data_IF_724235738152
#
_entry.id   IF_724235738152
#
_cell.length_a   1.000
_cell.length_b   1.000
_cell.length_c   1.000
_cell.angle_alpha   90.00
_cell.angle_beta   90.00
_cell.angle_gamma   90.00
#
_symmetry.space_group_name_H-M   'P 1'
#
loop_
_entity.id
_entity.type
_entity.pdbx_description
1 polymer ?
#
# COMPACT_ATOMS: atom_id res chain seq x y z
N UNK A 1 7.40 53.84 -20.38
CA UNK A 1 7.87 52.34 -19.76
C UNK A 1 9.08 52.07 -19.71
N UNK A 2 9.19 51.94 -18.89
CA UNK A 2 11.15 51.83 -18.00
C UNK A 2 11.35 49.84 -18.12
N UNK A 3 11.66 49.70 -19.31
CA UNK A 3 12.43 48.18 -18.68
C UNK A 3 13.40 48.13 -17.53
N UNK A 4 13.08 47.11 -17.04
CA UNK A 4 14.46 47.04 -15.83
C UNK A 4 15.22 46.15 -16.45
N UNK A 5 16.43 45.67 -16.68
CA UNK A 5 17.67 45.27 -17.50
C UNK A 5 17.96 43.72 -16.78
N UNK A 6 16.90 43.45 -16.02
CA UNK A 6 17.73 41.67 -15.01
C UNK A 6 16.74 40.99 -15.85
N UNK A 7 15.83 40.62 -16.68
CA UNK A 7 14.58 40.03 -16.65
C UNK A 7 15.76 39.24 -18.22
N UNK A 8 15.57 38.19 -17.98
CA UNK A 8 16.46 37.17 -19.57
C UNK A 8 14.96 36.20 -19.75
N UNK A 9 14.71 36.43 -21.27
CA UNK A 9 13.94 35.76 -21.46
C UNK A 9 13.93 34.32 -21.04
N UNK A 10 13.11 33.81 -20.15
CA UNK A 10 14.37 31.94 -20.16
C UNK A 10 14.16 31.28 -18.94
N UNK A 11 13.64 32.52 -17.68
CA UNK A 11 13.20 32.09 -16.52
C UNK A 11 12.18 31.36 -16.40
N UNK A 12 11.92 30.31 -17.12
CA UNK A 12 11.00 29.43 -16.88
C UNK A 12 11.12 28.50 -15.19
N UNK A 13 10.53 29.34 -14.40
CA UNK A 13 10.33 29.32 -13.22
C UNK A 13 8.67 28.14 -13.45
N UNK A 14 8.28 27.62 -14.23
CA UNK A 14 7.38 26.49 -14.33
C UNK A 14 7.59 25.30 -14.51
N UNK A 15 8.76 24.50 -14.27
CA UNK A 15 8.88 23.64 -13.95
C UNK A 15 9.01 22.38 -12.68
N UNK A 16 8.42 22.96 -12.23
CA UNK A 16 8.87 21.98 -10.78
C UNK A 16 7.03 22.02 -10.44
N UNK A 17 6.60 20.94 -10.47
CA UNK A 17 5.24 20.25 -10.17
C UNK A 17 4.53 20.81 -8.74
N UNK A 18 4.18 21.29 -8.09
CA UNK A 18 3.65 21.61 -6.91
C UNK A 18 3.35 20.19 -6.33
N UNK A 19 3.86 20.98 -4.98
CA UNK A 19 4.24 19.66 -4.13
C UNK A 19 2.63 18.64 -3.59
N UNK A 20 2.52 17.66 -3.83
CA UNK A 20 1.36 17.34 -3.33
C UNK A 20 0.93 17.33 -1.20
N UNK A 21 2.64 17.56 -0.86
CA UNK A 21 2.16 18.08 0.51
C UNK A 21 2.41 19.35 0.86
N UNK A 22 2.19 20.34 1.38
CA UNK A 22 2.86 21.60 1.48
C UNK A 22 3.23 21.39 2.80
N UNK A 23 2.63 20.84 3.66
CA UNK A 23 3.39 20.14 4.89
C UNK A 23 3.91 18.77 4.92
N UNK A 24 5.12 18.48 4.44
CA UNK A 24 4.92 17.10 4.44
C UNK A 24 5.27 16.42 5.41
N UNK A 25 6.14 17.08 6.94
CA UNK A 25 6.93 16.43 7.96
C UNK A 25 5.59 16.15 8.95
N UNK A 26 4.72 17.29 8.94
CA UNK A 26 3.80 17.03 9.82
C UNK A 26 2.64 15.79 9.18
N UNK A 27 2.54 15.43 8.42
CA UNK A 27 1.48 14.42 7.66
C UNK A 27 2.65 12.87 7.37
N UNK A 28 3.87 12.99 7.43
CA UNK A 28 4.69 12.11 8.11
C UNK A 28 4.82 11.88 9.30
N UNK A 29 4.71 12.63 10.52
CA UNK A 29 4.14 12.75 11.80
C UNK A 29 3.16 11.92 12.10
N UNK A 30 1.89 12.46 10.93
CA UNK A 30 1.15 11.53 11.43
C UNK A 30 0.54 10.19 10.61
N UNK A 31 1.20 9.62 9.45
CA UNK A 31 1.76 8.56 9.35
C UNK A 31 2.54 7.56 9.53
N UNK A 32 3.59 8.26 10.62
CA UNK A 32 4.38 7.62 11.66
C UNK A 32 3.81 6.91 12.83
N UNK A 33 2.47 7.66 13.48
CA UNK A 33 2.15 7.49 14.45
C UNK A 33 0.87 6.21 14.11
N UNK A 34 0.13 6.72 12.69
CA UNK A 34 -0.70 5.61 12.31
C UNK A 34 -0.09 3.82 12.35
N UNK A 35 1.29 4.01 12.07
CA UNK A 35 1.93 3.19 11.03
C UNK A 35 2.25 2.30 12.33
N UNK A 36 2.63 2.69 13.37
CA UNK A 36 2.84 2.62 15.22
C UNK A 36 1.97 1.76 15.27
N UNK A 37 0.37 2.45 15.53
CA UNK A 37 -0.55 2.37 16.04
C UNK A 37 -1.24 0.84 14.76
N UNK A 38 -1.31 0.81 13.73
CA UNK A 38 -1.26 -0.47 13.17
C UNK A 38 -0.13 -1.67 13.89
N UNK A 39 1.56 -1.57 13.77
CA UNK A 39 2.11 -2.30 14.40
C UNK A 39 1.44 -2.94 15.86
N UNK A 40 1.27 -1.89 16.36
CA UNK A 40 1.35 -2.43 18.08
C UNK A 40 -0.27 -3.26 17.83
N UNK A 41 -1.19 -2.85 17.10
CA UNK A 41 -2.42 -3.32 16.89
C UNK A 41 -2.58 -4.80 16.60
N UNK A 42 -1.64 -5.37 15.18
CA UNK A 42 -1.43 -6.34 14.89
C UNK A 42 -0.48 -7.34 15.68
N UNK A 43 0.06 -7.08 16.68
CA UNK A 43 0.99 -7.69 17.55
C UNK A 43 0.68 -8.25 19.01
N UNK A 44 -0.78 -6.80 19.32
CA UNK A 44 -1.98 -7.78 20.38
C UNK A 44 -2.66 -8.13 19.71
N UNK A 45 -3.19 -8.10 17.95
CA UNK A 45 -4.64 -8.19 17.56
C UNK A 45 -4.40 -10.08 18.44
N UNK A 46 -4.21 -10.84 18.42
CA UNK A 46 -4.28 -12.61 18.42
C UNK A 46 -5.36 -12.46 19.95
N UNK A 47 -4.31 -11.85 20.78
CA UNK A 47 -5.00 -11.69 22.38
C UNK A 47 -6.46 -10.85 22.36
N UNK A 48 -6.78 -9.55 21.45
CA UNK A 48 -8.10 -9.53 21.10
C UNK A 48 -9.26 -10.21 20.75
N UNK A 49 -8.37 -10.57 20.04
CA UNK A 49 -9.60 -11.78 18.83
C UNK A 49 -9.97 -13.03 20.15
N UNK A 50 -9.59 -13.40 20.80
CA UNK A 50 -9.45 -14.41 21.93
C UNK A 50 -11.26 -14.34 22.69
N UNK A 51 -11.47 -12.76 22.49
CA UNK A 51 -12.80 -11.94 23.50
C UNK A 51 -14.28 -12.63 22.77
N UNK A 52 -14.12 -12.43 21.48
CA UNK A 52 -15.03 -13.29 20.37
C UNK A 52 -14.59 -14.29 19.50
N UNK A 53 -14.45 -15.42 19.91
CA UNK A 53 -14.24 -16.31 19.30
C UNK A 53 -15.13 -17.41 19.19
N UNK A 54 -16.16 -17.19 19.85
CA UNK A 54 -17.38 -17.38 19.48
C UNK A 54 -18.45 -17.31 18.82
N UNK A 55 -18.01 -15.89 18.00
CA UNK A 55 -18.72 -15.32 17.00
C UNK A 55 -18.57 -16.05 15.41
N UNK A 56 -19.57 -16.25 14.65
CA UNK A 56 -19.71 -16.70 13.34
C UNK A 56 -18.09 -16.34 13.04
N UNK A 57 -17.37 -17.05 11.91
CA UNK A 57 -16.52 -16.84 11.40
C UNK A 57 -16.19 -15.79 10.30
N UNK A 58 -16.98 -15.49 9.62
CA UNK A 58 -17.39 -14.79 8.46
C UNK A 58 -17.58 -13.28 9.45
N UNK A 59 -18.08 -13.07 10.59
CA UNK A 59 -18.20 -11.89 11.60
C UNK A 59 -16.56 -11.63 12.08
N UNK A 60 -15.47 -12.65 12.58
CA UNK A 60 -14.72 -12.25 12.79
C UNK A 60 -13.58 -11.85 11.14
N UNK A 61 -14.03 -12.29 10.35
CA UNK A 61 -13.07 -11.87 8.97
C UNK A 61 -13.27 -10.56 8.81
N UNK A 62 -14.82 -9.90 8.72
CA UNK A 62 -15.02 -8.52 8.61
C UNK A 62 -14.56 -7.91 9.76
N UNK A 63 -14.18 -8.42 10.76
CA UNK A 63 -14.30 -7.54 12.34
C UNK A 63 -12.29 -7.27 11.59
N UNK A 64 -12.12 -8.88 11.64
CA UNK A 64 -10.11 -8.30 11.34
C UNK A 64 -9.97 -7.46 10.28
N UNK A 65 -11.15 -7.32 9.22
CA UNK A 65 -10.27 -6.63 7.66
C UNK A 65 -10.36 -5.10 8.69
N UNK A 66 -11.60 -4.58 9.66
CA UNK A 66 -11.67 -3.36 9.69
C UNK A 66 -11.18 -3.10 10.62
N UNK A 67 -11.05 -3.84 11.75
CA UNK A 67 -10.02 -3.06 13.25
C UNK A 67 -8.43 -3.20 12.76
N UNK A 68 -8.11 -3.97 12.04
CA UNK A 68 -6.29 -4.13 11.24
C UNK A 68 -6.67 -2.58 10.36
N UNK A 69 -7.21 -2.47 9.52
CA UNK A 69 -7.04 -1.35 8.50
C UNK A 69 -7.21 0.02 9.18
N UNK A 70 -7.86 0.00 10.32
CA UNK A 70 -8.64 1.12 10.81
C UNK A 70 -7.16 2.49 10.69
N UNK A 71 -6.40 1.84 11.35
CA UNK A 71 -5.48 2.84 11.83
C UNK A 71 -4.43 3.63 10.39
N UNK A 72 -4.27 2.66 9.73
CA UNK A 72 -4.04 3.09 8.61
C UNK A 72 -4.85 4.27 7.56
N UNK A 73 -6.14 4.03 7.58
CA UNK A 73 -7.22 4.46 6.97
C UNK A 73 -7.74 6.01 7.98
N UNK A 74 -7.34 6.16 9.26
CA UNK A 74 -7.75 7.10 10.06
C UNK A 74 -6.02 8.06 9.52
N UNK A 75 -4.78 7.54 9.65
CA UNK A 75 -3.86 8.18 9.18
C UNK A 75 -3.89 8.73 7.66
N UNK A 76 -4.44 7.81 7.09
CA UNK A 76 -4.24 8.45 5.35
C UNK A 76 -5.37 9.89 5.69
N UNK A 77 -6.47 10.00 6.07
CA UNK A 77 -7.19 11.11 6.13
C UNK A 77 -6.71 11.86 6.96
N UNK A 78 -5.62 11.82 7.93
CA UNK A 78 -5.41 12.57 9.28
C UNK A 78 -4.17 13.18 8.15
N UNK A 79 -3.41 12.66 8.08
CA UNK A 79 -2.14 13.51 7.22
C UNK A 79 -2.68 14.04 6.09
N UNK A 80 -3.37 13.75 5.20
CA UNK A 80 -4.21 14.56 4.05
C UNK A 80 -4.75 16.09 4.46
N UNK A 81 -5.05 15.73 5.58
CA UNK A 81 -5.65 17.36 6.11
C UNK A 81 -4.94 17.88 6.78
N UNK A 82 -3.92 17.64 7.52
CA UNK A 82 -2.65 18.59 8.03
C UNK A 82 -2.05 19.06 7.16
N UNK A 83 -1.42 18.03 6.11
CA UNK A 83 -0.45 18.23 4.85
C UNK A 83 -0.71 19.00 4.13
N UNK A 84 -2.03 18.60 2.98
CA UNK A 84 -2.37 19.11 1.71
C UNK A 84 -3.00 19.89 1.58
N UNK A 85 -3.54 21.00 0.40
CA UNK A 85 -3.62 22.03 0.54
C UNK A 85 -4.69 22.04 -1.58
N UNK A 86 -4.38 20.53 -1.44
CA UNK A 86 -4.77 20.47 -3.14
C UNK A 86 -5.94 19.35 -2.87
N UNK A 87 -6.65 18.63 -1.95
CA UNK A 87 -7.62 18.00 -1.37
C UNK A 87 -6.84 16.63 -1.09
N UNK A 88 -7.60 15.76 -0.29
CA UNK A 88 -7.34 13.98 -0.22
C UNK A 88 -7.10 13.48 -2.12
N UNK A 89 -7.53 13.54 -2.47
CA UNK A 89 -7.48 12.64 -4.30
C UNK A 89 -5.87 13.17 -4.65
N UNK A 90 -5.90 14.29 -4.95
CA UNK A 90 -4.65 15.22 -5.42
C UNK A 90 -3.12 14.46 -4.52
N UNK A 91 -3.62 14.62 -3.47
CA UNK A 91 -2.66 14.14 -2.03
C UNK A 91 -2.06 13.19 -2.13
N UNK A 92 -3.07 12.14 -2.13
CA UNK A 92 -2.71 11.00 -2.37
C UNK A 92 -2.16 10.23 -4.24
N UNK A 93 -2.26 11.28 -5.06
CA UNK A 93 -1.84 10.63 -6.27
C UNK A 93 -3.07 10.00 -6.99
N UNK A 94 -4.22 10.28 -7.07
CA UNK A 94 -5.45 9.71 -7.42
C UNK A 94 -5.86 10.94 -8.89
N UNK A 95 -5.57 10.48 -9.83
CA UNK A 95 -5.30 11.22 -10.89
C UNK A 95 -6.72 9.97 -11.88
N UNK A 96 -6.75 10.64 -12.99
CA UNK A 96 -7.63 10.38 -13.85
C UNK A 96 -7.15 8.91 -14.56
N UNK A 97 -8.24 8.00 -14.96
CA UNK A 97 -7.61 6.66 -15.05
C UNK A 97 -6.64 6.42 -16.23
N UNK A 98 -5.63 5.74 -16.67
CA UNK A 98 -5.08 5.43 -17.72
C UNK A 98 -4.55 3.93 -18.43
N UNK A 99 -4.97 3.32 -19.47
CA UNK A 99 -3.79 2.01 -19.58
C UNK A 99 -2.90 1.65 -19.42
N UNK A 100 -1.86 2.66 -19.24
CA UNK A 100 -0.25 2.92 -19.16
C UNK A 100 -0.44 2.37 -17.27
N UNK A 101 -1.55 2.19 -16.57
CA UNK A 101 -1.48 1.81 -14.77
C UNK A 101 -1.91 0.63 -15.36
N UNK A 102 -2.26 0.11 -15.69
CA UNK A 102 -3.14 -1.28 -16.23
C UNK A 102 -1.65 -2.21 -17.10
N UNK A 103 -1.42 -1.89 -17.55
CA UNK A 103 -0.26 -2.48 -17.71
C UNK A 103 1.47 -2.67 -17.66
N UNK A 104 1.43 -1.30 -16.38
CA UNK A 104 2.76 -0.94 -15.50
C UNK A 104 2.52 -2.20 -14.09
N UNK A 105 1.07 -1.76 -13.74
CA UNK A 105 1.25 -2.78 -12.36
C UNK A 105 0.68 -3.95 -12.73
N UNK A 106 0.40 -4.40 -14.04
CA UNK A 106 -0.02 -6.09 -14.02
C UNK A 106 1.40 -6.55 -14.29
N UNK A 107 2.20 -5.51 -14.81
CA UNK A 107 3.71 -6.42 -15.69
C UNK A 107 4.49 -6.47 -14.17
N UNK A 108 4.78 -5.43 -12.94
CA UNK A 108 4.93 -5.60 -11.90
C UNK A 108 4.50 -6.96 -11.10
N UNK A 109 3.29 -6.68 -11.26
CA UNK A 109 2.46 -8.14 -10.75
C UNK A 109 3.37 -8.95 -10.62
N UNK A 110 3.26 -9.67 -12.35
CA UNK A 110 3.60 -10.94 -12.76
C UNK A 110 4.73 -11.30 -12.12
N UNK A 111 6.01 -10.22 -12.71
CA UNK A 111 7.19 -10.58 -12.33
C UNK A 111 7.78 -10.74 -10.88
N UNK A 112 6.88 -10.11 -10.27
CA UNK A 112 6.74 -10.63 -8.55
C UNK A 112 5.97 -11.92 -8.31
N UNK A 113 5.12 -12.40 -8.63
CA UNK A 113 4.66 -13.16 -8.50
C UNK A 113 5.20 -14.47 -9.37
N UNK A 114 5.80 -14.19 -10.11
CA UNK A 114 6.55 -15.13 -10.57
C UNK A 114 8.03 -15.65 -10.11
N UNK A 115 8.08 -14.47 -9.31
CA UNK A 115 9.36 -14.83 -8.45
C UNK A 115 9.21 -15.09 -6.95
N UNK A 116 7.78 -15.29 -6.66
CA UNK A 116 7.38 -16.11 -5.33
C UNK A 116 7.03 -17.77 -5.48
N UNK A 117 6.56 -18.28 -6.86
CA UNK A 117 6.37 -19.29 -7.17
C UNK A 117 7.74 -20.02 -7.68
N UNK A 118 8.72 -19.66 -8.05
CA UNK A 118 9.92 -20.00 -8.40
C UNK A 118 10.83 -20.41 -6.98
N UNK A 119 9.63 -19.68 -5.51
CA UNK A 119 10.81 -19.90 -4.72
C UNK A 119 10.23 -21.09 -3.96
N UNK A 120 8.96 -21.02 -3.69
CA UNK A 120 7.67 -21.45 -2.88
C UNK A 120 6.34 -21.84 -4.06
N UNK A 121 6.43 -23.25 -4.69
CA UNK A 121 4.89 -23.06 -5.67
C UNK A 121 4.06 -23.01 -4.74
N UNK A 122 2.82 -22.73 -5.13
CA UNK A 122 1.64 -22.19 -4.11
C UNK A 122 0.32 -23.11 -4.75
N UNK A 123 0.69 -23.23 -6.40
CA UNK A 123 -0.55 -24.20 -6.75
C UNK A 123 -1.29 -25.42 -6.39
N UNK A 124 -2.00 -25.40 -5.85
CA UNK A 124 -3.53 -26.29 -4.87
C UNK A 124 -2.85 -27.22 -3.90
N UNK A 125 -2.32 -25.61 -3.08
CA UNK A 125 -1.87 -25.74 -1.52
C UNK A 125 -2.76 -25.37 -0.59
N UNK A 126 -3.86 -25.30 -0.91
CA UNK A 126 -5.48 -24.84 -0.21
C UNK A 126 -6.19 -26.02 -0.76
N UNK A 127 -6.11 -27.29 0.08
CA UNK A 127 -7.11 -28.33 -0.02
C UNK A 127 -8.53 -28.30 0.51
N UNK A 128 -7.98 -27.12 1.73
CA UNK A 128 -9.26 -27.32 3.03
C UNK A 128 -10.02 -27.03 3.32
N UNK A 129 -10.26 -25.51 3.06
CA UNK A 129 -11.50 -24.50 3.62
C UNK A 129 -12.53 -24.83 2.96
N UNK A 130 -13.15 -25.86 1.92
CA UNK A 130 -14.27 -26.20 1.85
C UNK A 130 -14.59 -27.59 2.08
N UNK A 131 -14.03 -28.47 3.04
CA UNK A 131 -14.37 -29.72 3.36
C UNK A 131 -14.92 -29.84 4.72
N UNK A 132 -16.08 -29.57 5.15
CA UNK A 132 -17.09 -29.88 6.30
C UNK A 132 -17.78 -28.97 7.00
N UNK A 133 -18.86 -28.81 7.54
CA UNK A 133 -19.31 -27.87 8.41
C UNK A 133 -20.56 -26.68 7.30
N UNK A 134 -21.31 -25.99 7.60
CA UNK A 134 -22.68 -25.01 6.81
C UNK A 134 -21.44 -24.44 5.51
N UNK A 135 -22.45 -24.98 4.68
CA UNK A 135 -21.04 -24.44 3.12
C UNK A 135 -21.82 -23.04 3.14
N UNK A 136 -22.75 -22.55 3.36
CA UNK A 136 -23.02 -20.97 3.81
C UNK A 136 -22.15 -20.36 4.34
N UNK A 137 -21.75 -20.77 5.20
CA UNK A 137 -20.84 -19.68 6.43
C UNK A 137 -19.81 -19.71 5.47
N UNK A 138 -19.27 -21.06 5.28
CA UNK A 138 -17.77 -21.42 4.91
C UNK A 138 -17.74 -20.21 3.36
N UNK A 139 -18.48 -20.93 2.53
CA UNK A 139 -18.72 -19.76 1.27
C UNK A 139 -18.34 -17.89 1.74
N UNK A 140 -19.33 -17.79 2.93
CA UNK A 140 -19.27 -16.48 3.08
C UNK A 140 -17.82 -15.48 3.15
N UNK A 141 -17.09 -16.83 4.43
CA UNK A 141 -15.82 -16.61 4.67
C UNK A 141 -15.06 -16.48 4.11
N UNK A 142 -14.63 -17.29 3.28
CA UNK A 142 -14.17 -17.52 1.95
C UNK A 142 -14.07 -16.47 1.20
N UNK A 143 -15.19 -15.86 0.82
CA UNK A 143 -15.72 -14.19 -0.30
C UNK A 143 -14.78 -13.27 0.84
N UNK A 144 -15.09 -13.00 2.03
CA UNK A 144 -14.70 -12.08 2.91
C UNK A 144 -13.11 -12.27 2.87
N UNK A 145 -12.93 -13.23 2.73
CA UNK A 145 -10.88 -13.20 3.21
C UNK A 145 -10.35 -12.90 1.25
N UNK A 146 -10.72 -13.33 0.45
CA UNK A 146 -10.23 -13.35 -0.45
C UNK A 146 -10.74 -11.48 -1.16
N UNK A 147 -11.81 -11.10 -0.84
CA UNK A 147 -12.45 -9.91 -1.23
C UNK A 147 -11.17 -8.86 -0.29
N UNK A 148 -11.68 -8.99 1.07
CA UNK A 148 -10.15 -8.16 1.48
C UNK A 148 -8.91 -8.95 1.37
N UNK A 149 -8.24 -9.27 1.20
CA UNK A 149 -7.14 -9.37 1.08
C UNK A 149 -6.55 -9.04 -0.24
N UNK A 150 -7.30 -9.57 -1.34
CA UNK A 150 -6.80 -9.05 -2.84
C UNK A 150 -7.49 -7.77 -3.16
N UNK A 151 -8.89 -7.38 -2.76
CA UNK A 151 -8.96 -5.67 -3.13
C UNK A 151 -9.23 -4.99 -2.40
N UNK A 152 -9.35 -4.91 -1.15
CA UNK A 152 -9.73 -3.89 -0.26
C UNK A 152 -8.36 -4.21 0.39
N UNK A 153 -7.57 -4.53 1.17
CA UNK A 153 -6.26 -4.29 2.00
C UNK A 153 -5.14 -3.78 1.27
N UNK A 154 -5.39 -4.09 -0.28
CA UNK A 154 -4.70 -3.41 -1.43
C UNK A 154 -4.76 -1.88 -1.68
N UNK A 155 -6.02 -1.49 -1.65
CA UNK A 155 -5.88 -0.23 -1.30
C UNK A 155 -5.78 0.73 -0.54
N UNK A 156 -6.05 0.54 0.85
CA UNK A 156 -5.94 0.74 2.06
C UNK A 156 -4.14 0.81 2.11
N UNK A 157 -3.60 0.10 1.58
CA UNK A 157 -2.33 -0.10 1.85
C UNK A 157 -1.45 0.76 0.97
N UNK A 158 -1.95 0.91 -0.49
CA UNK A 158 -1.24 1.40 -1.06
C UNK A 158 -1.33 3.19 -1.33
N UNK A 159 -3.00 3.61 -0.37
CA UNK A 159 -3.20 5.15 0.06
C UNK A 159 -2.39 5.34 0.56
N UNK A 160 -2.29 4.35 1.59
CA UNK A 160 -0.98 4.72 3.11
C UNK A 160 0.55 5.20 2.61
N UNK A 161 0.82 3.34 2.68
CA UNK A 161 2.72 3.82 1.86
C UNK A 161 2.97 4.61 0.39
N UNK A 162 1.95 4.36 -0.73
CA UNK A 162 2.63 5.58 -1.56
C UNK A 162 1.91 6.68 -1.66
N UNK A 163 0.72 6.53 -1.23
CA UNK A 163 -0.20 7.85 -1.10
C UNK A 163 0.32 8.98 -0.35
N UNK A 164 0.65 8.90 0.72
CA UNK A 164 0.81 9.45 2.01
C UNK A 164 2.78 9.47 1.93
N UNK A 165 3.49 8.13 2.74
CA UNK A 165 4.76 7.94 2.74
C UNK A 165 5.18 8.28 1.21
N UNK A 166 5.77 7.84 0.05
CA UNK A 166 6.16 8.06 -0.71
C UNK A 166 5.85 9.50 -1.26
N UNK A 167 4.85 10.06 -1.44
CA UNK A 167 4.51 11.43 -1.98
C UNK A 167 5.46 12.47 -0.85
N UNK A 168 4.98 11.94 0.30
CA UNK A 168 5.30 13.93 1.83
C UNK A 168 6.84 13.34 2.02
N UNK A 169 7.71 12.31 1.49
CA UNK A 169 8.67 12.11 1.92
C UNK A 169 9.48 13.02 0.87
N UNK A 170 8.65 12.58 -0.45
CA UNK A 170 9.45 12.79 -1.59
C UNK A 170 9.16 14.34 -1.83
N UNK A 171 8.34 15.06 -1.25
CA UNK A 171 8.15 16.29 -1.22
C UNK A 171 9.06 17.20 0.16
N UNK A 172 9.26 16.43 1.03
CA UNK A 172 9.98 16.66 1.93
C UNK A 172 11.87 16.67 2.03
N UNK A 173 11.84 16.12 1.44
CA UNK A 173 12.82 15.62 0.54
C UNK A 173 13.46 16.60 -0.57
N UNK A 174 12.45 17.09 -1.31
CA UNK A 174 12.95 18.05 -2.98
C UNK A 174 13.93 19.07 -2.77
N UNK A 175 14.69 19.09 -1.53
CA UNK A 175 15.61 20.29 -1.89
C UNK A 175 16.75 19.20 -1.74
N UNK A 176 16.91 17.98 -1.92
CA UNK A 176 18.09 17.29 -1.77
C UNK A 176 18.46 16.62 -3.51
N UNK A 177 17.21 17.14 -4.32
CA UNK A 177 17.51 16.84 -5.49
C UNK A 177 16.28 15.05 -5.86
N UNK A 178 15.94 15.14 -7.28
CA UNK A 178 14.47 14.56 -6.82
C UNK A 178 15.11 12.79 -7.13
N UNK A 179 16.16 12.70 -7.75
CA UNK A 179 16.79 11.28 -7.29
C UNK A 179 16.94 10.65 -6.08
N UNK A 180 17.63 11.47 -4.94
CA UNK A 180 17.53 11.19 -3.80
C UNK A 180 16.23 11.35 -3.25
N UNK A 181 15.81 12.19 -3.00
CA UNK A 181 14.48 11.95 -2.26
C UNK A 181 13.70 10.90 -2.90
N UNK A 182 13.10 10.68 -4.42
CA UNK A 182 12.80 9.28 -4.84
C UNK A 182 13.52 8.00 -4.18
N UNK A 183 14.49 8.08 -4.21
CA UNK A 183 15.49 6.37 -3.47
C UNK A 183 15.03 6.55 -1.72
N UNK A 184 15.01 7.08 -1.22
CA UNK A 184 14.95 7.84 0.11
C UNK A 184 13.26 7.20 0.50
N UNK A 185 12.66 8.08 -0.39
CA UNK A 185 10.65 7.68 -0.47
C UNK A 185 11.01 6.30 -0.72
N UNK A 186 11.01 5.35 -1.80
CA UNK A 186 11.27 3.93 -2.28
C UNK A 186 12.05 2.96 -0.94
N UNK A 187 13.13 3.65 -0.48
CA UNK A 187 13.40 2.93 0.65
C UNK A 187 12.34 2.75 2.00
N UNK A 188 11.99 4.25 2.16
CA UNK A 188 11.55 3.86 3.67
C UNK A 188 10.32 3.60 3.21
N UNK A 189 9.50 3.69 2.41
CA UNK A 189 8.10 2.96 2.26
C UNK A 189 7.97 1.48 1.84
N UNK A 190 9.32 0.90 1.20
CA UNK A 190 9.08 -0.57 1.08
C UNK A 190 9.65 -0.95 2.50
N UNK A 191 10.70 -0.52 2.97
CA UNK A 191 10.61 -0.91 4.28
C UNK A 191 9.86 -1.04 6.00
N UNK A 192 9.03 -0.03 5.62
CA UNK A 192 8.15 0.21 6.50
C UNK A 192 6.87 -1.15 5.78
N UNK A 193 6.68 -1.35 4.63
CA UNK A 193 5.86 -2.44 4.18
C UNK A 193 6.23 -3.78 4.50
N UNK A 194 7.30 -3.95 4.44
CA UNK A 194 7.94 -5.00 4.73
C UNK A 194 7.61 -5.21 6.08
N UNK A 195 8.33 -4.02 7.06
CA UNK A 195 8.34 -4.81 8.48
C UNK A 195 6.86 -4.71 9.47
N UNK A 196 5.77 -4.25 8.53
CA UNK A 196 4.27 -4.37 9.19
C UNK A 196 4.33 -5.76 8.95
N UNK A 197 3.89 -6.05 7.91
CA UNK A 197 4.42 -7.45 7.40
C UNK A 197 4.96 -8.55 7.81
N UNK A 198 6.38 -8.24 8.52
CA UNK A 198 7.08 -9.17 9.32
C UNK A 198 6.62 -9.32 10.71
N UNK A 199 5.54 -8.51 11.14
CA UNK A 199 5.02 -7.99 12.45
C UNK A 199 3.83 -9.52 12.17
N UNK A 200 3.23 -9.48 11.15
CA UNK A 200 1.77 -10.36 11.36
C UNK A 200 2.63 -11.85 10.66
N UNK A 201 3.63 -12.38 10.44
CA UNK A 201 4.28 -13.34 10.64
C UNK A 201 4.84 -13.56 11.87
N UNK A 202 5.07 -12.67 12.75
CA UNK A 202 5.85 -13.39 14.07
C UNK A 202 6.99 -13.77 14.00
N UNK A 203 7.67 -14.41 14.39
CA UNK A 203 8.56 -15.60 14.76
C UNK A 203 9.51 -16.40 13.46
N UNK A 204 8.37 -16.53 12.27
CA UNK A 204 8.99 -17.33 10.96
C UNK A 204 8.62 -16.32 10.39
N UNK A 205 9.44 -15.99 9.46
CA UNK A 205 8.99 -15.20 8.06
C UNK A 205 9.58 -16.15 7.23
N UNK A 206 8.45 -16.45 6.49
CA UNK A 206 8.69 -16.96 4.85
C UNK A 206 9.59 -16.18 3.72
N UNK A 207 10.04 -17.19 3.19
CA UNK A 207 11.48 -16.14 2.21
C UNK A 207 10.54 -16.07 1.08
N UNK A 208 9.65 -16.98 0.51
CA UNK A 208 8.35 -16.69 -0.22
C UNK A 208 8.09 -15.18 0.07
N UNK A 209 7.07 -15.08 1.06
CA UNK A 209 6.36 -14.20 1.74
C UNK A 209 7.13 -12.67 1.57
N UNK A 210 8.66 -13.03 2.29
CA UNK A 210 9.31 -11.47 2.13
C UNK A 210 9.74 -11.14 0.57
N UNK A 211 10.30 -12.46 -0.03
CA UNK A 211 10.06 -11.86 -1.22
C UNK A 211 9.25 -10.95 -2.70
N UNK A 212 8.01 -11.51 -1.83
CA UNK A 212 6.20 -11.45 -2.48
C UNK A 212 6.40 -9.65 -2.05
N UNK A 213 6.53 -9.40 -0.68
CA UNK A 213 5.77 -8.63 0.06
C UNK A 213 7.27 -7.00 -0.35
N UNK A 214 8.23 -7.76 -0.52
CA UNK A 214 9.11 -6.73 -1.03
C UNK A 214 9.31 -6.36 -2.19
N UNK A 215 9.22 -7.21 -3.05
CA UNK A 215 9.22 -7.10 -4.74
C UNK A 215 7.44 -6.09 -4.69
N UNK A 216 6.42 -6.46 -4.12
CA UNK A 216 5.45 -5.47 -4.44
C UNK A 216 5.79 -4.19 -4.10
N UNK A 217 6.41 -3.94 -2.68
CA UNK A 217 6.88 -2.37 -1.62
C UNK A 217 7.63 -1.65 -2.54
N UNK A 218 8.65 -2.67 -3.24
CA UNK A 218 9.40 -1.92 -4.20
C UNK A 218 8.57 -1.58 -5.61
N UNK A 219 8.46 -2.38 -5.87
CA UNK A 219 7.76 -2.04 -7.41
C UNK A 219 6.84 -1.13 -7.64
N UNK A 220 5.91 -0.95 -6.92
CA UNK A 220 4.30 -0.18 -6.67
C UNK A 220 5.67 1.32 -5.98
N UNK A 221 6.44 1.81 -5.29
CA UNK A 221 6.99 2.66 -5.24
C UNK A 221 7.68 3.42 -5.91
N UNK A 222 8.42 2.65 -6.71
CA UNK A 222 9.08 2.93 -7.82
C UNK A 222 8.03 3.51 -8.74
N UNK A 223 6.97 2.92 -9.30
CA UNK A 223 6.22 3.27 -10.34
C UNK A 223 5.13 4.39 -9.94
N UNK A 224 5.38 4.60 -8.62
CA UNK A 224 4.51 6.32 -8.05
C UNK A 224 5.46 7.31 -7.98
N UNK A 225 6.60 7.05 -8.01
CA UNK A 225 7.84 8.27 -8.10
C UNK A 225 7.79 8.91 -9.48
N UNK A 226 8.15 7.34 -10.22
CA UNK A 226 7.68 7.74 -11.75
C UNK A 226 6.55 7.99 -12.23
N UNK A 227 5.57 7.93 -12.19
CA UNK A 227 4.53 8.73 -12.60
C UNK A 227 3.77 9.54 -11.59
N UNK A 228 3.92 9.49 -10.65
CA UNK A 228 3.13 10.46 -9.66
C UNK A 228 1.87 10.70 -9.24
N UNK A 229 1.55 8.86 -10.04
CA UNK A 229 -0.02 8.13 -10.05
C UNK A 229 0.10 7.00 -9.23
N UNK A 230 -1.05 6.84 -8.39
CA UNK A 230 -1.56 5.92 -7.15
C UNK A 230 -2.10 4.56 -8.07
N UNK A 231 -3.09 4.94 -9.26
CA UNK A 231 -3.44 3.58 -9.86
C UNK A 231 -3.07 2.42 -10.24
N UNK A 232 -1.42 2.77 -11.11
CA UNK A 232 -0.73 2.01 -11.20
C UNK A 232 -0.32 1.02 -10.26
N UNK A 233 -0.10 1.24 -9.17
CA UNK A 233 0.14 0.88 -7.73
C UNK A 233 -1.07 -0.10 -7.09
N UNK A 234 -1.86 0.46 -6.97
CA UNK A 234 -3.24 -0.46 -6.53
C UNK A 234 -3.48 -1.40 -7.53
N UNK A 235 -3.82 -1.33 -8.75
CA UNK A 235 -3.39 -2.32 -10.10
C UNK A 235 -2.11 -3.52 -9.94
N UNK A 236 -1.20 -2.94 -9.47
CA UNK A 236 -0.17 -3.79 -9.23
C UNK A 236 -0.33 -4.80 -8.03
N UNK A 237 -0.42 -4.18 -6.62
CA UNK A 237 -0.93 -5.00 -5.95
C UNK A 237 -2.34 -6.37 -5.67
N UNK A 238 -3.20 -5.52 -5.93
CA UNK A 238 -5.00 -6.09 -6.66
C UNK A 238 -4.22 -7.23 -7.13
N UNK A 239 -3.51 -7.16 -8.16
CA UNK A 239 -3.49 -7.93 -9.34
C UNK A 239 -2.32 -9.40 -8.91
N UNK A 240 -1.00 -9.03 -8.09
CA UNK A 240 -0.80 -10.01 -7.25
C UNK A 240 -0.96 -10.74 -6.25
N UNK A 241 -2.29 -10.00 -5.23
CA UNK A 241 -2.80 -10.99 -4.30
C UNK A 241 -3.94 -11.29 -5.42
N UNK A 242 -4.90 -11.22 -5.76
CA UNK A 242 -5.70 -11.91 -6.60
C UNK A 242 -5.27 -13.47 -7.45
N UNK A 243 -4.03 -12.89 -8.19
CA UNK A 243 -3.37 -14.07 -8.80
C UNK A 243 -3.08 -14.90 -7.38
N UNK A 244 -2.72 -14.66 -5.84
CA UNK A 244 -1.96 -15.73 -5.56
C UNK A 244 -2.88 -16.26 -5.06
N UNK A 245 -3.86 -15.68 -4.64
CA UNK A 245 -5.34 -16.48 -4.01
C UNK A 245 -5.84 -17.41 -5.11
N UNK A 246 -5.79 -17.52 -6.34
CA UNK A 246 -6.16 -17.71 -7.53
C UNK A 246 -5.41 -19.62 -7.95
N UNK A 247 -4.03 -19.26 -7.43
CA UNK A 247 -3.30 -20.20 -7.80
C UNK A 247 -3.65 -20.98 -6.30
N UNK A 248 -3.23 -20.48 -5.28
CA UNK A 248 -3.60 -21.07 -4.03
C UNK A 248 -4.95 -21.79 -4.29
N UNK A 249 -6.09 -21.70 -4.87
CA UNK A 249 -7.27 -22.41 -5.29
C UNK A 249 -6.98 -23.67 -6.60
N UNK A 250 -6.37 -23.62 -7.41
CA UNK A 250 -6.47 -24.22 -8.36
C UNK A 250 -5.25 -25.59 -8.10
#
# INVERSE_FOLDING_TARGET
MTMTPDESPGSSSHLVPAPAYARPWPALLVAAVGFIAAALLIAGYPSIRLAWITTPSWVQSLLDLVILSLPLVVAVFAAAAVGSRLGIASALGIRAWRWSDVVAGAGIALVVRAAVELIAPTVGSITGPLSGGDAGAQAANAIIIVVGAALISPVVEETFFRGVVVRALGDGLRSVGPAIAGTVAVAVSTGAFVALHAVSWGASIPVAALVGTAGVGLGTSILVVLTGRLGGAIIAHIVFNTLGVVLLLL
#
